data_IF_393686781720
#
_entry.id   IF_393686781720
#
_cell.length_a   1.000
_cell.length_b   1.000
_cell.length_c   1.000
_cell.angle_alpha   90.00
_cell.angle_beta   90.00
_cell.angle_gamma   90.00
#
_symmetry.space_group_name_H-M   'P 1'
#
loop_
_entity.id
_entity.type
_entity.pdbx_description
1 polymer ?
#
# COMPACT_ATOMS: atom_id res chain seq x y z
N UNK A 1 16.65 -11.60 28.72
CA UNK A 1 15.98 -13.36 29.15
C UNK A 1 14.62 -12.94 29.75
N UNK A 2 13.61 -12.62 29.39
CA UNK A 2 12.26 -12.89 29.30
C UNK A 2 11.58 -14.10 28.70
N UNK A 3 12.23 -15.30 28.97
CA UNK A 3 11.06 -16.61 28.77
C UNK A 3 10.11 -16.24 29.69
N UNK A 4 8.39 -15.37 28.84
CA UNK A 4 7.84 -15.63 29.74
C UNK A 4 7.48 -16.43 28.93
N UNK A 5 6.90 -17.75 29.34
CA UNK A 5 6.42 -18.65 29.14
C UNK A 5 5.32 -18.38 28.25
N UNK A 6 4.99 -17.91 27.00
CA UNK A 6 4.00 -17.80 26.37
C UNK A 6 3.74 -19.21 25.77
N UNK A 7 2.59 -19.88 26.03
CA UNK A 7 1.97 -20.60 25.73
C UNK A 7 1.85 -21.08 24.38
N UNK A 8 2.22 -21.99 23.58
CA UNK A 8 2.07 -22.20 22.41
C UNK A 8 0.91 -21.82 21.85
N UNK A 9 -0.31 -21.89 22.50
CA UNK A 9 -1.63 -21.44 22.01
C UNK A 9 -1.50 -19.59 21.63
N UNK A 10 -0.70 -19.07 22.87
CA UNK A 10 -0.64 -17.41 22.48
C UNK A 10 0.03 -17.51 20.52
N UNK A 11 1.25 -18.31 20.04
CA UNK A 11 2.22 -17.82 18.65
C UNK A 11 0.59 -18.18 18.09
N UNK A 12 -0.06 -19.51 18.31
CA UNK A 12 -1.18 -19.71 17.40
C UNK A 12 -2.09 -19.32 17.36
N UNK A 13 -2.29 -18.53 18.46
CA UNK A 13 -3.45 -17.10 18.32
C UNK A 13 -3.38 -16.03 17.58
N UNK A 14 -1.70 -15.46 17.61
CA UNK A 14 -1.18 -14.74 16.97
C UNK A 14 -0.71 -15.00 14.97
N UNK A 15 -0.74 -15.99 14.73
CA UNK A 15 -0.86 -16.37 13.38
C UNK A 15 -2.33 -16.57 13.01
N UNK A 16 -3.37 -17.07 13.50
CA UNK A 16 -4.69 -17.15 13.54
C UNK A 16 -5.13 -15.47 13.16
N UNK A 17 -4.36 -14.39 13.72
CA UNK A 17 -5.36 -12.88 13.85
C UNK A 17 -4.13 -12.58 12.54
N UNK A 18 -2.88 -12.51 12.34
CA UNK A 18 -2.55 -12.18 11.21
C UNK A 18 -3.30 -12.84 10.32
N UNK A 19 -3.04 -13.92 9.82
CA UNK A 19 -4.56 -14.71 8.73
C UNK A 19 -5.82 -14.35 8.74
N UNK A 20 -6.59 -13.75 10.13
CA UNK A 20 -7.94 -13.35 9.88
C UNK A 20 -7.50 -11.76 9.30
N UNK A 21 -6.59 -10.86 9.43
CA UNK A 21 -6.42 -9.78 8.98
C UNK A 21 -5.93 -9.61 7.82
N UNK A 22 -5.55 -10.79 7.29
CA UNK A 22 -4.72 -10.85 5.66
C UNK A 22 -5.98 -11.38 4.92
N UNK A 23 -7.27 -12.19 5.64
CA UNK A 23 -8.12 -12.98 4.61
C UNK A 23 -9.22 -11.19 4.58
N UNK A 24 -9.34 -10.51 6.00
CA UNK A 24 -10.33 -9.61 5.55
C UNK A 24 -9.67 -8.82 4.54
N UNK A 25 -8.41 -8.14 4.71
CA UNK A 25 -7.91 -7.13 3.78
C UNK A 25 -8.08 -7.72 2.33
N UNK A 26 -7.89 -8.80 1.87
CA UNK A 26 -8.36 -9.99 0.85
C UNK A 26 -9.56 -9.93 0.32
N UNK A 27 -10.54 -9.73 1.37
CA UNK A 27 -11.67 -10.06 0.54
C UNK A 27 -12.41 -8.61 0.75
N UNK A 28 -11.49 -7.35 1.27
CA UNK A 28 -12.30 -6.13 1.25
C UNK A 28 -11.96 -5.92 -0.21
N UNK A 29 -10.43 -6.12 -0.63
CA UNK A 29 -10.15 -5.61 -2.04
C UNK A 29 -10.68 -6.65 -3.15
N UNK A 30 -11.48 -7.58 -3.09
CA UNK A 30 -12.22 -7.95 -4.07
C UNK A 30 -14.16 -7.60 -4.29
N UNK A 31 -14.41 -6.86 -2.84
CA UNK A 31 -15.62 -6.78 -2.71
C UNK A 31 -16.20 -5.68 -3.56
N UNK A 32 -15.31 -4.14 -3.51
CA UNK A 32 -15.47 -3.28 -3.80
C UNK A 32 -14.74 -2.85 -5.04
N UNK A 33 -15.63 -1.82 -6.55
CA UNK A 33 -15.16 -1.38 -7.66
C UNK A 33 -14.63 -0.04 -7.38
N UNK A 34 -14.40 0.34 -6.12
CA UNK A 34 -13.61 1.84 -6.14
C UNK A 34 -12.42 2.02 -5.84
N UNK A 35 -11.67 2.43 -6.77
CA UNK A 35 -10.24 2.43 -6.76
C UNK A 35 -9.32 2.46 -5.24
N UNK A 36 -10.12 4.10 -4.76
CA UNK A 36 -10.25 4.02 -3.46
C UNK A 36 -9.90 3.26 -2.15
N UNK A 37 -11.06 2.21 -2.35
CA UNK A 37 -11.37 1.17 -1.67
C UNK A 37 -10.43 0.00 -2.03
N UNK A 38 -10.10 -0.42 -2.60
CA UNK A 38 -8.63 -1.59 -3.06
C UNK A 38 -7.53 -0.97 -2.72
N UNK A 39 -7.34 0.39 -2.49
CA UNK A 39 -5.81 1.36 -1.94
C UNK A 39 -6.27 0.56 -0.74
N UNK A 40 -7.26 0.81 -0.09
CA UNK A 40 -7.41 0.93 1.48
C UNK A 40 -7.42 -0.76 1.94
N UNK A 41 -7.73 -1.55 1.04
CA UNK A 41 -7.54 -3.11 0.86
C UNK A 41 -6.24 -3.44 0.79
N UNK A 42 -5.28 -2.78 0.21
CA UNK A 42 -3.96 -3.11 -0.02
C UNK A 42 -3.34 -3.09 1.55
N UNK A 43 -3.75 -1.62 1.67
CA UNK A 43 -2.72 -1.20 2.97
C UNK A 43 -3.03 -1.82 4.29
N UNK A 44 -4.54 -2.73 4.05
CA UNK A 44 -4.37 -3.66 5.46
C UNK A 44 -3.45 -4.59 4.94
N UNK A 45 -3.29 -5.54 3.43
CA UNK A 45 -2.88 -6.09 3.77
C UNK A 45 -1.05 -6.23 3.80
N UNK A 46 -0.47 -5.20 3.76
CA UNK A 46 0.90 -4.52 3.92
C UNK A 46 0.97 -4.61 5.41
N UNK A 47 0.41 -3.90 6.01
CA UNK A 47 -0.37 -3.57 7.90
C UNK A 47 -0.01 -5.16 8.34
N UNK A 48 -0.96 -6.08 7.84
CA UNK A 48 -0.79 -7.59 8.38
C UNK A 48 0.62 -8.22 8.16
N UNK A 49 1.29 -7.71 7.12
CA UNK A 49 2.69 -8.38 6.78
C UNK A 49 3.56 -8.05 7.85
N UNK A 50 3.20 -6.85 7.88
CA UNK A 50 4.37 -5.96 9.05
C UNK A 50 4.49 -6.62 10.28
N UNK A 51 2.95 -6.79 10.74
CA UNK A 51 2.78 -7.42 11.99
C UNK A 51 3.62 -8.54 12.08
N UNK A 52 2.95 -9.74 10.97
CA UNK A 52 4.08 -10.73 11.23
C UNK A 52 5.39 -10.54 10.76
N UNK A 53 5.82 -9.63 10.35
CA UNK A 53 7.54 -9.56 10.38
C UNK A 53 7.85 -9.36 11.72
N UNK A 54 7.13 -8.08 12.26
CA UNK A 54 7.28 -8.23 13.91
C UNK A 54 7.35 -8.83 14.83
N UNK A 55 6.67 -9.78 14.55
CA UNK A 55 6.50 -10.82 15.41
C UNK A 55 8.23 -12.09 15.24
N UNK A 56 8.31 -12.25 14.01
CA UNK A 56 9.21 -12.97 13.47
C UNK A 56 10.60 -12.43 13.67
N UNK A 57 11.02 -11.13 13.85
CA UNK A 57 11.62 -10.03 14.45
C UNK A 57 12.23 -10.71 15.86
N UNK A 58 10.89 -10.72 16.60
CA UNK A 58 10.86 -10.99 17.91
C UNK A 58 11.74 -12.13 18.56
N UNK A 59 11.38 -13.73 17.72
CA UNK A 59 11.97 -14.60 17.43
C UNK A 59 13.41 -15.06 17.32
N UNK A 60 13.89 -14.09 16.41
CA UNK A 60 15.23 -14.16 15.77
C UNK A 60 16.32 -13.32 16.69
N UNK A 61 15.65 -12.47 17.74
CA UNK A 61 16.08 -11.62 19.10
C UNK A 61 16.79 -10.56 18.31
N UNK A 62 16.63 -10.49 17.01
CA UNK A 62 17.13 -8.90 16.00
C UNK A 62 16.61 -8.23 15.55
N UNK A 63 16.18 -7.37 16.94
CA UNK A 63 14.73 -6.40 16.74
C UNK A 63 15.00 -5.08 15.74
N UNK A 64 16.57 -4.86 15.77
CA UNK A 64 16.77 -3.60 15.05
C UNK A 64 16.98 -4.06 13.67
N UNK A 65 16.96 -5.12 13.22
CA UNK A 65 16.80 -5.32 11.73
C UNK A 65 15.45 -5.15 11.11
N UNK A 66 14.35 -6.03 11.97
CA UNK A 66 12.90 -6.23 12.15
C UNK A 66 12.68 -4.53 12.23
N UNK A 67 12.51 -3.53 13.32
CA UNK A 67 12.09 -2.89 12.90
C UNK A 67 12.85 -1.86 11.96
N UNK A 68 13.79 -1.99 11.34
CA UNK A 68 14.06 -0.69 10.00
C UNK A 68 13.63 -1.35 8.94
N UNK A 69 13.72 -2.36 9.05
CA UNK A 69 12.56 -3.12 7.72
C UNK A 69 11.65 -3.07 7.50
N UNK A 70 10.28 -3.14 8.76
CA UNK A 70 9.18 -2.53 9.15
C UNK A 70 9.42 -0.97 8.98
N UNK A 71 9.81 -0.01 9.32
CA UNK A 71 9.88 1.60 9.13
C UNK A 71 10.27 2.12 7.98
N UNK A 72 11.12 1.57 6.96
CA UNK A 72 11.13 1.22 5.36
C UNK A 72 10.41 1.17 4.73
N UNK A 73 9.55 -0.33 5.40
CA UNK A 73 8.44 -0.42 4.48
C UNK A 73 7.37 0.17 4.50
N UNK A 74 6.81 0.71 5.69
CA UNK A 74 5.95 1.61 6.27
C UNK A 74 6.05 3.01 5.23
N UNK A 75 7.17 3.73 4.67
CA UNK A 75 7.32 4.86 4.45
C UNK A 75 7.26 4.73 2.82
N UNK A 76 7.65 3.35 2.20
CA UNK A 76 7.29 3.38 1.20
C UNK A 76 5.76 2.86 0.62
N UNK A 77 5.66 2.46 1.33
CA UNK A 77 3.65 2.39 1.19
C UNK A 77 3.01 3.67 1.53
N UNK A 78 3.55 4.07 2.49
CA UNK A 78 2.70 5.79 1.99
C UNK A 78 2.75 6.71 1.07
N UNK A 79 4.30 6.61 0.78
CA UNK A 79 4.63 7.27 -0.50
C UNK A 79 3.18 6.72 -1.73
N UNK A 80 3.79 5.21 -1.82
CA UNK A 80 2.98 4.95 -2.79
C UNK A 80 1.22 4.69 -3.11
N UNK A 81 0.77 5.15 -1.84
CA UNK A 81 -0.58 5.33 -1.65
C UNK A 81 -0.55 6.98 -2.06
N UNK A 82 0.07 7.74 -1.36
CA UNK A 82 0.05 9.25 -1.58
C UNK A 82 0.40 9.43 -3.48
N UNK A 83 0.68 8.87 -4.26
CA UNK A 83 1.34 8.76 -5.76
C UNK A 83 0.21 8.17 -6.30
N UNK A 84 -0.69 7.32 -6.00
CA UNK A 84 -1.92 6.44 -6.36
C UNK A 84 -3.19 7.43 -6.00
N UNK A 85 -2.95 8.23 -4.82
CA UNK A 85 -4.21 9.25 -4.64
C UNK A 85 -4.26 10.43 -5.97
N UNK A 86 -2.48 10.96 -5.70
CA UNK A 86 -2.45 12.14 -7.07
C UNK A 86 -2.90 11.52 -8.38
N UNK A 87 -2.69 10.54 -8.88
CA UNK A 87 -3.02 9.89 -9.82
C UNK A 87 -4.37 10.26 -10.15
N UNK A 88 -5.20 9.59 -9.29
CA UNK A 88 -6.80 9.13 -9.52
C UNK A 88 -7.30 11.03 -9.53
N UNK A 89 -6.70 11.82 -8.15
CA UNK A 89 -6.91 13.08 -8.49
C UNK A 89 -6.66 13.79 -10.00
N UNK A 90 -5.71 13.51 -10.24
CA UNK A 90 -5.52 14.19 -11.82
C UNK A 90 -6.61 14.09 -12.96
N UNK A 91 -6.55 12.58 -12.88
CA UNK A 91 -7.36 11.78 -13.96
C UNK A 91 -8.97 12.22 -13.61
N UNK A 92 -9.19 12.49 -12.49
CA UNK A 92 -10.59 12.69 -12.50
C UNK A 92 -11.00 14.38 -11.83
N UNK A 93 -9.97 14.55 -11.79
CA UNK A 93 -9.91 16.24 -12.18
C UNK A 93 -9.24 16.60 -13.68
N UNK A 94 -8.77 16.21 -14.79
CA UNK A 94 -8.54 16.41 -16.06
C UNK A 94 -9.23 15.36 -16.78
N UNK A 95 -10.52 14.90 -17.33
CA UNK A 95 -11.06 14.64 -18.28
C UNK A 95 -10.80 15.12 -19.96
N UNK A 96 -10.26 16.64 -19.75
CA UNK A 96 -10.37 17.45 -20.77
C UNK A 96 -8.68 17.70 -20.80
N UNK A 97 -7.55 17.68 -21.01
CA UNK A 97 -6.29 18.23 -21.31
C UNK A 97 -5.84 17.85 -22.45
N UNK A 98 -5.88 16.20 -22.65
CA UNK A 98 -5.26 15.30 -23.48
C UNK A 98 -5.61 15.97 -25.04
N UNK A 99 -6.59 16.97 -25.31
CA UNK A 99 -7.18 17.78 -26.57
C UNK A 99 -6.19 19.36 -26.25
N UNK A 100 -6.01 19.86 -25.35
CA UNK A 100 -5.41 21.17 -25.15
C UNK A 100 -3.77 20.81 -25.45
N UNK A 101 -3.19 19.76 -25.72
CA UNK A 101 -1.78 20.03 -25.45
C UNK A 101 -1.36 19.16 -26.90
N UNK A 102 -2.58 18.55 -27.30
CA UNK A 102 -2.72 18.10 -28.85
C UNK A 102 -2.74 19.30 -29.75
N UNK A 103 -3.20 20.30 -29.49
CA UNK A 103 -4.29 21.70 -29.84
C UNK A 103 -3.47 22.34 -30.49
N UNK A 104 -2.55 22.54 -29.07
CA UNK A 104 -1.84 23.80 -29.35
C UNK A 104 -0.44 23.15 -30.65
N UNK A 105 0.24 22.07 -30.51
CA UNK A 105 0.99 21.40 -31.41
C UNK A 105 0.18 21.37 -32.77
N UNK A 106 -0.53 21.79 -33.06
CA UNK A 106 -1.48 21.67 -34.50
C UNK A 106 -1.48 23.13 -34.80
N UNK A 107 -2.01 23.69 -34.04
CA UNK A 107 -1.35 25.40 -35.01
C UNK A 107 -0.17 26.13 -35.03
N UNK A 108 0.57 25.52 -34.28
CA UNK A 108 2.23 26.03 -34.58
C UNK A 108 2.93 25.23 -35.34
N UNK A 109 2.43 23.82 -35.91
CA UNK A 109 2.79 23.32 -36.96
C UNK A 109 1.86 24.29 -38.55
N UNK A 110 1.03 24.75 -38.14
CA UNK A 110 0.23 25.92 -39.46
C UNK A 110 0.38 26.91 -39.59
N UNK A 111 1.52 27.36 -37.86
CA UNK A 111 2.11 28.83 -38.36
C UNK A 111 3.32 28.60 -39.24
N UNK A 112 3.81 27.17 -39.13
CA UNK A 112 5.31 27.49 -40.05
C UNK A 112 5.12 27.22 -41.19
N UNK A 113 3.99 26.72 -41.98
CA UNK A 113 3.78 27.06 -43.58
C UNK A 113 3.14 27.74 -43.94
N UNK A 114 2.95 29.15 -43.48
CA UNK A 114 2.42 30.17 -44.02
C UNK A 114 3.61 31.39 -44.25
#
# INVERSE_FOLDING_TARGET
MVDLMLPDWTIAYVHLCILLVFVIGMLCFFVRRSYIRQIVGLKLMLQSVTLGLVITGWQYQDHYLAQSMVITALIIEAIVIGLALTLIIQIAKHPHNETITSQGNRISAQEENV
#
